data_IF_841984810843
#
_entry.id   IF_841984810843
#
_cell.length_a   1.000
_cell.length_b   1.000
_cell.length_c   1.000
_cell.angle_alpha   90.00
_cell.angle_beta   90.00
_cell.angle_gamma   90.00
#
_symmetry.space_group_name_H-M   'P 1'
#
loop_
_entity.id
_entity.type
_entity.pdbx_description
1 polymer ?
#
# COMPACT_ATOMS: atom_id res chain seq x y z
N UNK A 1 -1.71 -20.50 -17.79
CA UNK A 1 -2.29 -19.91 -16.83
C UNK A 1 -3.85 -20.44 -16.48
N UNK A 2 -4.36 -20.99 -15.62
CA UNK A 2 -5.70 -21.17 -15.32
C UNK A 2 -6.41 -19.80 -15.22
N UNK A 3 -7.28 -19.07 -15.37
CA UNK A 3 -8.38 -18.18 -15.12
C UNK A 3 -9.44 -18.46 -14.73
N UNK A 4 -9.85 -17.78 -13.73
CA UNK A 4 -11.59 -17.71 -13.55
C UNK A 4 -11.85 -16.77 -14.29
N UNK A 5 -13.14 -17.35 -14.73
CA UNK A 5 -14.04 -15.91 -15.87
C UNK A 5 -15.47 -16.29 -15.61
N UNK A 6 -16.18 -15.85 -14.85
CA UNK A 6 -17.93 -15.78 -14.82
C UNK A 6 -18.11 -17.39 -13.89
N UNK A 7 -17.05 -18.07 -13.39
CA UNK A 7 -17.29 -18.85 -12.28
C UNK A 7 -16.65 -19.86 -13.04
N UNK A 8 -16.16 -20.17 -14.33
CA UNK A 8 -15.79 -21.51 -15.08
C UNK A 8 -14.29 -21.14 -15.08
N UNK A 9 -12.98 -21.70 -14.61
CA UNK A 9 -11.69 -22.21 -14.71
C UNK A 9 -11.40 -22.24 -15.92
N UNK A 10 -10.82 -21.58 -16.83
CA UNK A 10 -10.44 -21.54 -18.31
C UNK A 10 -8.91 -21.51 -18.20
N UNK A 11 -8.21 -22.69 -18.83
CA UNK A 11 -6.75 -22.73 -19.22
C UNK A 11 -6.44 -21.04 -20.48
N UNK A 12 -5.43 -20.40 -20.00
CA UNK A 12 -4.85 -19.42 -21.01
C UNK A 12 -3.54 -19.67 -21.50
N UNK A 13 -2.90 -19.48 -22.42
CA UNK A 13 -1.33 -19.27 -23.01
C UNK A 13 -1.26 -17.28 -22.65
N UNK A 14 -0.38 -16.89 -22.49
CA UNK A 14 0.17 -15.49 -22.45
C UNK A 14 1.95 -15.80 -22.37
N UNK A 15 2.46 -14.61 -23.16
CA UNK A 15 3.96 -14.43 -23.27
C UNK A 15 4.37 -13.85 -21.66
N UNK A 16 3.20 -13.18 -21.05
CA UNK A 16 3.44 -12.20 -19.80
C UNK A 16 2.58 -11.65 -19.42
N UNK A 17 2.60 -12.51 -17.85
CA UNK A 17 1.67 -12.02 -16.93
C UNK A 17 1.93 -10.76 -15.91
N UNK A 18 1.10 -9.58 -15.54
CA UNK A 18 1.12 -8.54 -15.07
C UNK A 18 0.24 -8.74 -13.77
N UNK A 19 1.04 -9.31 -12.74
CA UNK A 19 -0.18 -9.20 -11.68
C UNK A 19 -0.47 -7.61 -10.45
N UNK A 20 -1.53 -7.03 -10.81
CA UNK A 20 -2.08 -5.90 -10.79
C UNK A 20 -2.43 -6.05 -9.39
N UNK A 21 -2.70 -7.13 -8.49
CA UNK A 21 -3.41 -7.59 -7.42
C UNK A 21 -3.83 -6.44 -5.92
N UNK A 22 -3.42 -5.15 -6.16
CA UNK A 22 -3.42 -4.02 -5.29
C UNK A 22 -1.65 -3.75 -4.76
N UNK A 23 -1.47 -2.85 -3.71
CA UNK A 23 -0.28 -2.80 -2.73
C UNK A 23 -0.60 -3.20 -1.30
N UNK A 24 0.61 -3.60 -0.93
CA UNK A 24 0.48 -3.57 1.51
C UNK A 24 1.14 -2.34 1.36
N UNK A 25 1.11 -1.38 2.46
CA UNK A 25 1.53 -0.66 3.09
C UNK A 25 3.31 -1.47 3.64
N UNK A 26 4.22 -0.25 3.31
CA UNK A 26 5.59 -0.39 3.64
C UNK A 26 6.39 0.56 4.37
N UNK A 27 6.28 0.58 5.84
CA UNK A 27 6.84 0.70 6.66
C UNK A 27 8.08 0.55 8.02
N UNK A 28 8.89 -0.27 7.29
CA UNK A 28 9.86 -1.05 8.12
C UNK A 28 10.87 0.02 9.08
N UNK A 29 10.54 1.38 8.86
CA UNK A 29 10.88 2.07 9.66
C UNK A 29 10.59 2.20 11.01
N UNK A 30 9.35 1.99 11.01
CA UNK A 30 8.64 2.51 12.28
C UNK A 30 9.14 1.84 13.63
N UNK A 31 9.16 0.49 13.24
CA UNK A 31 10.07 -0.32 14.88
C UNK A 31 11.19 0.63 15.42
N UNK A 32 11.87 1.19 14.28
CA UNK A 32 13.24 1.20 14.49
C UNK A 32 13.16 2.48 15.24
N UNK A 33 12.33 3.69 14.55
CA UNK A 33 11.95 4.81 15.52
C UNK A 33 11.14 4.64 16.79
N UNK A 34 10.41 4.15 16.97
CA UNK A 34 9.62 3.67 18.04
C UNK A 34 10.84 3.29 18.98
N UNK A 35 11.56 2.25 18.88
CA UNK A 35 12.84 1.58 19.39
C UNK A 35 13.91 2.64 20.68
N UNK A 36 14.17 3.73 19.26
CA UNK A 36 14.92 5.16 19.75
C UNK A 36 14.24 5.85 20.31
N UNK A 37 12.88 6.14 20.85
CA UNK A 37 12.09 7.15 21.40
C UNK A 37 11.59 8.36 21.17
N UNK A 38 11.87 8.51 19.76
CA UNK A 38 11.73 9.38 18.75
C UNK A 38 10.05 9.51 18.09
N UNK A 39 9.70 10.43 18.57
CA UNK A 39 8.13 10.82 18.46
C UNK A 39 8.12 11.07 16.92
N UNK A 40 7.10 10.07 16.48
CA UNK A 40 7.38 10.24 15.35
C UNK A 40 5.16 10.14 14.72
N UNK A 41 5.27 9.86 12.98
CA UNK A 41 4.01 9.46 12.80
C UNK A 41 4.24 9.08 11.24
N UNK A 42 3.18 8.01 10.72
CA UNK A 42 3.51 7.42 9.79
C UNK A 42 2.17 8.14 9.10
N UNK A 43 2.52 8.19 7.45
CA UNK A 43 1.12 9.07 6.77
C UNK A 43 1.47 8.41 5.21
N UNK A 44 0.26 8.48 4.40
CA UNK A 44 0.61 7.75 3.48
C UNK A 44 0.28 6.53 3.37
N UNK A 45 0.19 5.75 1.85
CA UNK A 45 0.61 4.53 1.57
C UNK A 45 1.37 3.49 2.73
N UNK A 46 2.29 4.30 2.94
CA UNK A 46 3.10 3.63 4.38
C UNK A 46 2.19 3.35 5.52
N UNK A 47 0.87 4.27 6.00
CA UNK A 47 0.27 4.06 7.01
C UNK A 47 -0.84 3.02 6.52
N UNK A 48 -1.69 3.49 5.22
CA UNK A 48 -2.45 2.66 4.93
C UNK A 48 -2.62 3.07 3.53
N UNK A 49 -2.57 2.29 2.66
CA UNK A 49 -2.79 2.36 0.89
C UNK A 49 -4.40 2.52 0.83
N UNK A 50 -3.90 3.38 -0.17
CA UNK A 50 -4.93 4.57 -0.29
C UNK A 50 -5.10 5.37 -2.16
N UNK A 51 -5.76 6.28 -2.37
CA UNK A 51 -5.38 6.87 -3.20
C UNK A 51 -4.48 8.16 -3.17
N UNK A 52 -3.67 8.79 -4.10
CA UNK A 52 -2.68 9.86 -4.17
C UNK A 52 -3.65 11.06 -3.57
N UNK A 53 -4.84 11.16 -3.48
CA UNK A 53 -5.23 12.52 -2.98
C UNK A 53 -5.56 12.15 -1.21
N UNK A 54 -5.46 10.64 -0.57
CA UNK A 54 -5.51 10.66 0.83
C UNK A 54 -4.12 10.68 1.33
N UNK A 55 -2.94 10.22 0.46
CA UNK A 55 -1.46 10.72 1.13
C UNK A 55 -1.20 11.91 1.02
N UNK A 56 -1.76 13.15 0.02
CA UNK A 56 -1.74 14.04 0.21
C UNK A 56 -2.41 14.92 1.27
N UNK A 57 -3.80 14.41 1.74
CA UNK A 57 -4.10 15.37 3.12
C UNK A 57 -3.85 14.68 4.24
N UNK A 58 -3.47 13.27 4.28
CA UNK A 58 -2.90 13.10 5.26
C UNK A 58 -1.51 13.57 5.53
N UNK A 59 -0.91 13.89 4.48
CA UNK A 59 0.67 15.04 4.70
C UNK A 59 0.34 16.44 4.99
N UNK A 60 -0.71 16.95 4.54
CA UNK A 60 -1.55 17.89 4.96
C UNK A 60 -1.93 18.16 6.29
N UNK A 61 -2.66 17.15 7.22
CA UNK A 61 -3.09 17.45 8.23
C UNK A 61 -1.94 16.78 9.56
N UNK A 62 -0.95 15.89 9.28
CA UNK A 62 -0.04 15.79 10.18
C UNK A 62 0.96 17.40 10.31
N UNK A 63 1.31 17.87 9.31
CA UNK A 63 2.06 18.85 9.32
C UNK A 63 1.15 20.62 10.06
N UNK A 64 -0.01 20.16 10.29
CA UNK A 64 -1.04 21.41 10.79
C UNK A 64 -1.45 20.77 12.61
N UNK A 65 -1.30 19.81 12.55
CA UNK A 65 -1.21 19.00 13.90
C UNK A 65 0.02 18.92 14.78
N UNK A 66 1.04 19.41 14.27
CA UNK A 66 2.31 19.56 15.57
C UNK A 66 2.50 20.94 15.82
#
# INVERSE_FOLDING_TARGET
>A
LEIEQGGDVVAKNADTIVIAAGSASYNPLESIVKEMGIDYRVIGDASRVAMAFDAVHAGYQAAIEI
#
